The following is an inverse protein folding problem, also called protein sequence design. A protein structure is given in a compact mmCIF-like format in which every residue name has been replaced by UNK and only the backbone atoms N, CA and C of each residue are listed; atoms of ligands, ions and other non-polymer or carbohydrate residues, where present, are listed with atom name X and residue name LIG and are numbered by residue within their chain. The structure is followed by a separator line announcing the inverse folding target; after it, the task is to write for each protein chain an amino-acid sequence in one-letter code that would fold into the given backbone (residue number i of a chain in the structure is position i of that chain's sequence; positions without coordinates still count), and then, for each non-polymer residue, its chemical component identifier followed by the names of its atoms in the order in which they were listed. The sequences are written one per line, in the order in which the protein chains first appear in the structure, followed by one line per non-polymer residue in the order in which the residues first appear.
data_IF_840413675688
#
_entry.id   IF_840413675688
#
_cell.length_a   1.000
_cell.length_b   1.000
_cell.length_c   1.000
_cell.angle_alpha   90.00
_cell.angle_beta   90.00
_cell.angle_gamma   90.00
#
_symmetry.space_group_name_H-M   'P 1'
#
loop_
_entity.id
_entity.type
_entity.pdbx_description
1 polymer ?
#
# COMPACT_ATOMS: atom_id res chain seq x y z
N UNK A 1 21.90 -20.42 26.19
CA UNK A 1 20.86 -20.62 25.71
C UNK A 1 20.60 -19.64 24.67
N UNK A 2 19.80 -20.42 23.07
CA UNK A 2 18.88 -19.37 23.02
C UNK A 2 17.41 -18.45 22.78
N UNK A 3 17.83 -17.72 22.50
CA UNK A 3 15.96 -16.19 22.90
C UNK A 3 15.58 -16.98 21.85
N UNK A 4 14.27 -17.16 22.31
CA UNK A 4 12.91 -17.40 21.81
C UNK A 4 11.94 -16.03 21.28
N UNK A 5 11.85 -16.18 19.80
CA UNK A 5 11.35 -15.35 19.10
C UNK A 5 9.93 -15.87 18.41
N UNK A 6 8.72 -15.32 18.75
CA UNK A 6 7.77 -15.58 18.11
C UNK A 6 6.96 -14.74 17.07
N UNK A 7 6.81 -14.87 15.88
CA UNK A 7 6.52 -14.02 14.67
C UNK A 7 4.52 -14.19 14.40
N UNK A 8 3.98 -13.38 14.49
CA UNK A 8 2.69 -13.44 14.13
C UNK A 8 2.07 -13.29 12.67
N UNK A 9 2.26 -13.83 11.69
CA UNK A 9 2.44 -13.33 10.49
C UNK A 9 3.08 -13.49 9.28
N UNK A 10 3.16 -14.04 8.20
CA UNK A 10 4.23 -14.24 7.05
C UNK A 10 3.99 -13.57 5.94
N UNK A 11 3.54 -12.22 6.04
CA UNK A 11 3.09 -11.53 5.00
C UNK A 11 4.39 -10.73 4.36
N UNK A 12 4.35 -10.06 3.71
CA UNK A 12 5.72 -8.83 3.32
C UNK A 12 6.36 -8.63 4.15
N UNK A 13 6.57 -7.95 4.72
CA UNK A 13 6.40 -7.16 6.20
C UNK A 13 7.28 -8.86 7.16
N UNK A 14 6.59 -9.43 7.41
CA UNK A 14 6.69 -10.76 8.74
C UNK A 14 7.80 -11.26 7.75
N UNK A 15 8.20 -11.69 6.60
CA UNK A 15 8.83 -12.55 5.79
C UNK A 15 10.51 -11.70 5.60
N UNK A 16 10.43 -10.23 5.57
CA UNK A 16 11.41 -9.55 5.33
C UNK A 16 11.97 -9.63 7.02
N UNK A 17 10.95 -9.37 7.70
CA UNK A 17 11.88 -9.35 9.17
C UNK A 17 11.95 -10.75 9.58
N UNK A 18 11.28 -12.02 9.14
CA UNK A 18 11.91 -13.46 9.70
C UNK A 18 13.35 -13.63 8.95
N UNK A 19 13.35 -13.33 7.20
CA UNK A 19 14.80 -13.44 6.79
C UNK A 19 15.84 -12.70 7.43
N UNK A 20 15.49 -11.37 7.89
CA UNK A 20 16.66 -10.34 8.07
C UNK A 20 17.17 -11.37 9.88
N UNK A 21 16.31 -12.12 10.29
CA UNK A 21 16.76 -12.33 11.52
C UNK A 21 17.74 -13.65 11.03
N UNK A 22 17.20 -14.59 10.36
CA UNK A 22 17.83 -15.93 10.07
C UNK A 22 19.00 -15.37 9.58
N UNK A 23 19.09 -14.54 8.34
CA UNK A 23 20.38 -14.39 8.02
C UNK A 23 21.54 -13.82 8.61
N UNK A 24 21.00 -12.51 9.43
CA UNK A 24 22.24 -12.49 10.35
C UNK A 24 22.22 -12.52 11.69
N UNK A 25 21.05 -13.30 12.45
CA UNK A 25 21.39 -13.67 13.77
C UNK A 25 21.11 -15.04 14.17
N UNK A 26 20.67 -15.82 13.11
CA UNK A 26 20.38 -17.43 12.93
C UNK A 26 20.88 -17.82 13.95
N UNK A 27 22.18 -17.90 14.53
CA UNK A 27 22.79 -18.69 15.48
C UNK A 27 22.88 -18.20 16.86
N UNK A 28 21.88 -17.19 16.87
CA UNK A 28 21.02 -16.28 18.69
C UNK A 28 19.82 -16.80 19.01
N UNK A 29 18.95 -16.54 18.10
CA UNK A 29 17.82 -17.00 17.99
C UNK A 29 17.09 -18.52 17.55
N UNK A 30 15.90 -18.96 18.83
CA UNK A 30 14.94 -19.34 17.87
C UNK A 30 13.99 -19.03 17.32
N UNK A 31 13.50 -18.76 16.17
CA UNK A 31 12.69 -18.48 15.37
C UNK A 31 11.47 -19.11 14.94
N UNK A 32 10.13 -18.56 15.33
CA UNK A 32 9.13 -19.97 15.77
C UNK A 32 7.72 -18.54 14.99
N UNK A 33 7.23 -19.05 13.23
CA UNK A 33 6.03 -18.47 13.04
C UNK A 33 4.99 -19.18 12.71
N UNK A 34 3.83 -18.42 13.02
CA UNK A 34 2.64 -18.50 12.94
C UNK A 34 1.76 -17.48 11.85
N UNK A 35 0.97 -18.30 10.27
CA UNK A 35 0.60 -17.53 9.44
C UNK A 35 -0.83 -18.43 9.49
N UNK A 36 -1.97 -17.77 9.61
CA UNK A 36 -3.30 -18.29 9.11
C UNK A 36 -3.42 -18.75 7.98
N UNK A 37 -2.44 -18.23 6.50
CA UNK A 37 -3.14 -18.31 5.53
C UNK A 37 -1.79 -19.59 4.88
N UNK A 38 -2.37 -20.21 4.20
CA UNK A 38 -1.56 -21.16 2.80
C UNK A 38 0.16 -21.26 2.83
N UNK A 39 -0.12 -19.64 2.47
CA UNK A 39 1.35 -19.20 1.59
C UNK A 39 1.54 -18.18 2.52
N UNK A 40 2.81 -17.41 2.06
CA UNK A 40 3.70 -16.10 2.68
C UNK A 40 4.46 -15.47 1.86
N UNK A 41 4.30 -14.20 1.74
CA UNK A 41 5.19 -13.23 0.97
C UNK A 41 4.46 -13.08 -0.39
N UNK A 42 3.48 -13.04 -0.34
CA UNK A 42 2.88 -12.97 -1.48
C UNK A 42 2.76 -10.81 -1.43
N UNK A 43 3.01 -11.19 -2.91
CA UNK A 43 3.45 -9.27 -3.31
C UNK A 43 1.81 -9.31 -3.92
N UNK A 44 1.06 -8.54 -2.74
CA UNK A 44 -0.15 -7.79 -3.33
C UNK A 44 -0.23 -6.97 -4.31
N UNK A 45 1.10 -6.22 -4.69
CA UNK A 45 0.83 -5.07 -5.37
C UNK A 45 1.34 -5.11 -6.86
N UNK A 46 1.02 -6.53 -7.26
CA UNK A 46 1.50 -7.23 -8.41
C UNK A 46 -0.21 -7.85 -9.08
N UNK A 47 -0.76 -8.06 -7.89
CA UNK A 47 -2.45 -8.40 -8.13
C UNK A 47 -3.03 -8.06 -9.19
N UNK A 48 -3.32 -6.47 -9.59
CA UNK A 48 -3.71 -6.33 -11.02
C UNK A 48 -2.93 -7.18 -12.19
N UNK A 49 -1.77 -6.30 -12.22
CA UNK A 49 -0.98 -7.03 -13.05
C UNK A 49 -1.32 -8.80 -13.44
N UNK A 50 -1.49 -9.44 -12.70
CA UNK A 50 -2.12 -10.72 -12.34
C UNK A 50 -3.33 -11.13 -12.86
N UNK A 51 -4.32 -10.51 -12.08
CA UNK A 51 -5.97 -9.95 -13.15
C UNK A 51 -5.74 -9.57 -14.38
N UNK A 52 -5.09 -8.96 -14.97
CA UNK A 52 -5.00 -8.34 -16.27
C UNK A 52 -4.63 -9.07 -17.11
N UNK A 53 -3.69 -10.22 -16.59
CA UNK A 53 -3.11 -10.89 -17.73
C UNK A 53 -1.79 -10.40 -18.15
N UNK A 54 -0.95 -9.12 -17.58
CA UNK A 54 0.13 -8.37 -18.24
C UNK A 54 1.43 -9.61 -17.59
N UNK A 55 0.83 -10.33 -16.65
CA UNK A 55 1.92 -11.27 -16.30
C UNK A 55 1.37 -12.56 -16.10
N UNK A 56 2.15 -13.64 -16.88
CA UNK A 56 1.58 -14.95 -17.07
C UNK A 56 1.00 -15.84 -15.41
N UNK A 57 1.42 -15.46 -14.90
CA UNK A 57 0.80 -16.27 -13.50
C UNK A 57 1.34 -16.00 -12.32
N UNK A 58 1.07 -16.35 -11.39
CA UNK A 58 1.39 -15.60 -9.76
C UNK A 58 2.58 -16.28 -9.26
N UNK A 59 3.37 -16.75 -9.98
CA UNK A 59 4.87 -17.54 -9.65
C UNK A 59 6.18 -16.46 -8.51
N UNK A 60 6.13 -15.60 -9.80
CA UNK A 60 6.65 -13.92 -9.37
C UNK A 60 6.23 -13.28 -8.42
N UNK A 61 5.30 -13.53 -7.70
CA UNK A 61 4.32 -12.54 -6.68
C UNK A 61 4.92 -13.02 -5.29
N UNK A 62 5.54 -14.64 -5.53
CA UNK A 62 6.53 -15.21 -4.23
C UNK A 62 7.43 -14.94 -4.71
N UNK A 63 8.07 -14.89 -3.13
CA UNK A 63 9.70 -14.65 -2.75
C UNK A 63 10.02 -15.63 -1.90
N UNK A 64 9.21 -15.74 -1.29
CA UNK A 64 9.72 -17.55 0.06
C UNK A 64 8.17 -18.02 0.11
N UNK A 65 8.88 -19.13 1.22
CA UNK A 65 7.77 -20.37 1.62
C UNK A 65 8.45 -20.86 2.25
N UNK A 66 7.45 -21.73 3.01
CA UNK A 66 7.86 -22.06 4.36
C UNK A 66 9.02 -23.09 4.62
N UNK A 67 9.54 -23.45 2.96
CA UNK A 67 10.55 -24.43 3.21
C UNK A 67 12.01 -23.97 3.14
N UNK A 68 11.47 -22.63 2.26
CA UNK A 68 12.62 -21.97 2.24
C UNK A 68 13.20 -21.22 3.88
N UNK A 69 12.39 -20.94 4.41
CA UNK A 69 12.39 -20.26 5.70
C UNK A 69 12.91 -21.22 6.88
N UNK A 70 12.31 -22.56 6.83
CA UNK A 70 12.37 -23.72 7.55
C UNK A 70 14.18 -24.29 6.93
N UNK A 71 14.61 -24.20 5.45
CA UNK A 71 16.03 -24.39 5.68
C UNK A 71 16.96 -23.51 6.52
N UNK A 72 16.70 -22.29 6.36
CA UNK A 72 17.34 -21.13 7.45
C UNK A 72 17.56 -21.76 8.74
N UNK A 73 15.96 -22.69 9.39
CA UNK A 73 16.31 -22.78 10.86
C UNK A 73 14.95 -22.26 11.86
N UNK A 74 14.34 -21.89 10.61
CA UNK A 74 12.69 -21.38 11.44
C UNK A 74 11.86 -22.50 11.64
N UNK A 75 10.92 -22.51 12.63
CA UNK A 75 9.56 -23.45 12.76
C UNK A 75 8.64 -22.43 12.34
N UNK A 76 7.66 -23.04 11.21
CA UNK A 76 6.71 -22.26 10.44
C UNK A 76 5.56 -22.97 10.72
N UNK A 77 4.67 -22.92 11.07
CA UNK A 77 3.36 -23.37 10.90
C UNK A 77 2.30 -22.24 10.10
N UNK A 78 2.01 -22.77 8.94
CA UNK A 78 0.92 -22.39 8.30
C UNK A 78 -0.41 -22.89 8.63
N UNK A 79 -1.46 -22.22 8.23
CA UNK A 79 -2.92 -22.45 8.69
C UNK A 79 -3.09 -22.39 9.95
N UNK A 80 -2.41 -21.68 10.60
CA UNK A 80 -2.19 -22.06 12.35
C UNK A 80 -2.60 -20.16 12.58
N UNK A 81 -4.01 -19.95 12.50
CA UNK A 81 -4.65 -18.75 13.29
C UNK A 81 -3.78 -18.53 14.39
N UNK A 82 -3.16 -17.46 15.57
CA UNK A 82 -3.13 -17.26 16.37
C UNK A 82 -4.59 -16.31 17.20
N UNK A 83 -5.17 -17.22 18.36
CA UNK A 83 -6.10 -16.73 19.13
C UNK A 83 -6.04 -15.72 20.20
N UNK A 84 -5.16 -15.95 21.05
CA UNK A 84 -5.01 -15.17 22.22
C UNK A 84 -3.29 -14.72 22.33
N UNK A 85 -3.18 -13.94 22.96
CA UNK A 85 -1.62 -13.58 23.72
C UNK A 85 -2.01 -13.75 25.52
N UNK A 86 -1.02 -14.73 26.04
CA UNK A 86 -1.10 -13.94 27.53
C UNK A 86 0.69 -12.83 27.92
N UNK A 87 0.28 -11.77 27.79
CA UNK A 87 1.25 -10.95 27.27
C UNK A 87 2.26 -11.12 29.14
N UNK A 88 1.38 -11.57 30.08
CA UNK A 88 2.19 -11.35 31.64
C UNK A 88 2.92 -12.69 31.94
N UNK A 89 2.42 -14.10 30.50
CA UNK A 89 3.69 -15.39 31.04
C UNK A 89 4.16 -15.60 29.68
N UNK A 90 3.62 -14.58 28.46
CA UNK A 90 4.85 -14.71 27.59
C UNK A 90 4.40 -15.74 27.11
N UNK A 91 3.29 -16.11 26.16
CA UNK A 91 2.46 -17.17 25.65
C UNK A 91 1.86 -16.97 24.62
N UNK A 92 1.77 -17.48 23.66
CA UNK A 92 1.03 -17.59 22.21
C UNK A 92 0.11 -18.89 22.40
N UNK A 93 -1.00 -18.74 22.36
CA UNK A 93 -2.36 -19.12 21.66
C UNK A 93 -2.41 -19.60 20.07
N UNK A 94 -2.34 -20.58 19.63
CA UNK A 94 -2.68 -20.90 18.18
C UNK A 94 -3.59 -22.06 18.08
N UNK A 95 -4.00 -22.18 16.92
CA UNK A 95 -4.84 -23.38 16.75
C UNK A 95 -4.24 -23.80 15.05
N UNK A 96 -3.33 -24.79 15.52
CA UNK A 96 -2.49 -25.73 14.71
C UNK A 96 -3.56 -27.32 14.35
N UNK A 97 -3.58 -27.72 13.06
CA UNK A 97 -4.38 -28.73 12.84
C UNK A 97 -5.79 -28.96 13.44
N UNK A 98 -6.61 -28.06 13.61
CA UNK A 98 -7.63 -28.02 14.59
C UNK A 98 -7.24 -28.53 16.23
N UNK A 99 -6.03 -28.46 16.44
CA UNK A 99 -5.71 -28.22 17.75
C UNK A 99 -4.92 -27.02 18.69
N UNK A 100 -5.31 -27.09 19.86
CA UNK A 100 -4.71 -26.17 20.50
C UNK A 100 -3.07 -26.10 20.43
N UNK A 101 -2.54 -24.62 20.54
CA UNK A 101 -0.65 -25.36 20.25
C UNK A 101 -0.49 -23.86 21.22
N UNK A 102 0.18 -24.16 22.54
CA UNK A 102 0.72 -23.08 22.97
C UNK A 102 2.42 -22.84 22.78
N UNK A 103 2.57 -21.53 22.65
CA UNK A 103 3.98 -21.48 22.47
C UNK A 103 4.28 -20.47 23.27
N UNK A 104 5.56 -20.24 24.07
CA UNK A 104 6.29 -19.74 25.28
C UNK A 104 7.27 -18.53 23.66
N UNK A 105 7.70 -17.34 24.04
CA UNK A 105 8.14 -16.15 24.31
C UNK A 105 9.18 -15.06 25.00
N UNK A 106 10.13 -15.11 24.58
CA UNK A 106 11.24 -14.40 24.69
C UNK A 106 10.81 -12.63 24.31
N UNK A 107 10.61 -12.62 22.98
CA UNK A 107 10.57 -11.71 22.21
C UNK A 107 9.03 -11.84 21.27
N UNK A 108 7.99 -10.90 20.95
CA UNK A 108 6.89 -11.16 20.08
C UNK A 108 7.01 -10.07 19.06
N UNK A 109 7.08 -10.14 18.05
CA UNK A 109 6.59 -10.01 16.37
C UNK A 109 5.06 -9.76 15.73
N UNK A 110 4.51 -8.67 16.28
CA UNK A 110 3.08 -9.07 15.20
C UNK A 110 3.82 -8.20 13.81
N UNK A 111 2.77 -9.16 12.97
CA UNK A 111 3.22 -8.92 11.18
C UNK A 111 1.64 -9.32 10.98
N UNK A 112 0.97 -8.59 11.74
CA UNK A 112 -0.78 -9.18 10.96
C UNK A 112 -0.88 -8.67 9.82
N UNK A 113 -0.61 -7.74 9.41
CA UNK A 113 -1.49 -6.92 8.23
C UNK A 113 -2.31 -6.08 8.41
N UNK A 114 -3.47 -6.39 7.36
CA UNK A 114 -4.64 -5.22 7.86
C UNK A 114 -5.74 -5.70 6.97
N UNK A 115 -6.88 -5.66 7.16
CA UNK A 115 -8.27 -6.86 6.48
C UNK A 115 -8.75 -5.19 5.80
N UNK A 116 -9.74 -5.69 4.91
CA UNK A 116 -10.69 -4.92 3.95
C UNK A 116 -11.85 -4.51 5.21
N UNK A 117 -12.22 -3.08 4.81
CA UNK A 117 -13.14 -2.02 5.70
C UNK A 117 -14.18 -2.90 4.87
N UNK A 118 -15.33 -3.24 5.68
CA UNK A 118 -16.75 -3.48 5.19
C UNK A 118 -17.54 -2.38 5.43
N UNK A 119 -17.70 -1.87 3.80
CA UNK A 119 -18.75 -0.90 3.89
C UNK A 119 -20.16 -1.35 4.52
N UNK A 120 -21.13 -0.34 5.01
CA UNK A 120 -22.72 -0.61 5.43
C UNK A 120 -23.25 -0.89 3.97
N UNK A 121 -23.49 -1.88 2.79
CA UNK A 121 -23.94 -1.77 1.97
C UNK A 121 -25.43 -3.16 2.13
N UNK A 122 -26.51 -2.47 1.86
CA UNK A 122 -27.78 -3.07 1.48
C UNK A 122 -27.81 -4.10 0.43
N UNK A 123 -28.22 -5.61 0.86
CA UNK A 123 -28.01 -6.65 -0.23
C UNK A 123 -27.07 -7.59 -0.06
N UNK A 124 -26.12 -7.09 0.64
CA UNK A 124 -25.15 -7.55 0.72
C UNK A 124 -24.70 -8.18 2.63
N UNK A 125 -24.76 -9.22 2.78
CA UNK A 125 -24.18 -10.05 3.81
C UNK A 125 -22.90 -10.50 3.62
N UNK A 126 -22.00 -10.55 4.48
CA UNK A 126 -20.34 -10.40 4.70
C UNK A 126 -20.08 -11.70 5.93
N UNK A 127 -19.51 -12.73 5.35
CA UNK A 127 -19.42 -13.87 6.26
C UNK A 127 -17.27 -13.86 6.12
N UNK A 128 -17.35 -13.80 7.43
CA UNK A 128 -15.85 -13.49 7.71
C UNK A 128 -15.02 -15.11 8.36
N UNK A 129 -14.69 -15.34 7.71
CA UNK A 129 -13.99 -16.72 7.28
C UNK A 129 -12.39 -16.83 8.46
N UNK A 130 -11.27 -17.44 8.61
CA UNK A 130 -10.61 -17.64 8.97
C UNK A 130 -9.34 -16.61 8.92
N UNK A 131 -9.50 -16.18 7.50
CA UNK A 131 -8.35 -15.32 6.49
C UNK A 131 -9.01 -14.79 5.37
N UNK A 132 -10.11 -14.97 5.05
CA UNK A 132 -10.96 -14.18 4.15
C UNK A 132 -12.56 -14.05 4.50
N UNK A 133 -12.89 -12.58 3.88
CA UNK A 133 -14.55 -12.44 4.06
C UNK A 133 -14.84 -12.57 2.58
N UNK A 134 -16.15 -13.44 2.52
CA UNK A 134 -16.94 -13.83 1.71
C UNK A 134 -18.09 -13.26 1.67
N UNK A 135 -18.70 -12.59 0.86
CA UNK A 135 -20.31 -12.11 0.18
C UNK A 135 -20.98 -13.11 0.41
N UNK A 136 -22.02 -13.52 0.57
CA UNK A 136 -23.93 -14.25 0.45
C UNK A 136 -24.37 -14.22 -0.85
N UNK A 137 -24.25 -12.99 -1.66
CA UNK A 137 -24.10 -13.32 -2.71
C UNK A 137 -23.24 -12.84 -3.58
N UNK A 138 -23.29 -14.05 -4.35
CA UNK A 138 -22.38 -14.12 -5.96
C UNK A 138 -22.17 -13.23 -6.58
N UNK A 139 -20.53 -12.82 -6.64
CA UNK A 139 -19.83 -12.21 -7.41
C UNK A 139 -20.06 -10.64 -7.04
N UNK A 140 -20.30 -10.89 -5.95
CA UNK A 140 -19.21 -9.46 -4.94
C UNK A 140 -17.97 -9.80 -4.59
N UNK A 141 -16.75 -9.37 -4.63
CA UNK A 141 -15.33 -10.01 -4.39
C UNK A 141 -14.90 -8.83 -3.65
N UNK A 142 -13.71 -9.31 -2.80
CA UNK A 142 -12.70 -8.51 -1.86
C UNK A 142 -11.65 -8.54 -2.73
N UNK A 143 -10.37 -7.93 -2.65
CA UNK A 143 -9.39 -8.07 -3.53
C UNK A 143 -8.19 -7.89 -2.86
N UNK A 144 -7.53 -8.91 -1.70
CA UNK A 144 -6.20 -8.41 -1.09
C UNK A 144 -5.73 -10.10 -0.69
N UNK A 145 -5.98 -10.68 -0.93
CA UNK A 145 -5.40 -12.36 -0.53
C UNK A 145 -5.29 -12.90 -2.32
N UNK A 146 -4.42 -13.91 -1.93
CA UNK A 146 -3.80 -14.18 -3.30
C UNK A 146 -5.15 -15.19 -3.45
N UNK A 147 -5.67 -15.65 -3.05
CA UNK A 147 -7.15 -16.49 -3.17
C UNK A 147 -8.05 -15.00 -3.61
N UNK A 148 -8.51 -14.43 -3.40
CA UNK A 148 -9.18 -13.45 -3.50
C UNK A 148 -8.77 -13.00 -5.43
N UNK A 149 -7.99 -12.62 -6.00
CA UNK A 149 -7.32 -12.66 -6.62
C UNK A 149 -7.69 -13.94 -7.90
N UNK A 150 -6.76 -14.83 -7.15
CA UNK A 150 -7.47 -16.46 -7.70
C UNK A 150 -8.73 -16.89 -8.40
N UNK A 151 -9.91 -16.90 -7.27
CA UNK A 151 -11.36 -16.25 -7.58
C UNK A 151 -11.22 -15.91 -8.26
N UNK A 152 -11.35 -14.19 -8.65
CA UNK A 152 -11.54 -13.05 -9.25
C UNK A 152 -11.08 -13.90 -10.89
N UNK A 153 -10.03 -14.47 -11.25
CA UNK A 153 -9.71 -15.20 -12.54
C UNK A 153 -10.34 -15.82 -12.90
N UNK A 154 -10.30 -16.96 -11.98
CA UNK A 154 -11.13 -18.19 -12.22
C UNK A 154 -12.41 -17.95 -12.92
N UNK A 155 -13.42 -17.08 -12.21
CA UNK A 155 -14.81 -16.44 -12.80
C UNK A 155 -14.46 -16.15 -13.47
N UNK A 156 -14.18 -15.01 -13.99
CA UNK A 156 -13.48 -14.26 -15.47
C UNK A 156 -13.30 -15.13 -16.50
N UNK A 157 -12.31 -16.70 -16.62
CA UNK A 157 -11.66 -17.40 -17.30
C UNK A 157 -13.16 -18.19 -17.70
N UNK A 158 -14.07 -18.27 -17.01
CA UNK A 158 -15.15 -19.04 -16.79
C UNK A 158 -15.96 -18.38 -18.04
N UNK A 159 -16.39 -18.41 -19.42
CA UNK A 159 -16.92 -17.37 -19.84
C UNK A 159 -18.85 -17.78 -20.16
N UNK A 160 -18.96 -18.66 -19.41
CA UNK A 160 -20.72 -19.42 -18.95
C UNK A 160 -21.10 -18.71 -18.03
N UNK A 161 -20.66 -17.47 -17.70
CA UNK A 161 -20.66 -16.96 -16.17
C UNK A 161 -21.64 -15.54 -16.45
N UNK A 162 -21.34 -14.79 -17.95
CA UNK A 162 -20.91 -13.98 -18.90
C UNK A 162 -21.30 -12.77 -18.06
N UNK A 163 -19.86 -12.30 -17.24
CA UNK A 163 -19.09 -11.30 -16.44
C UNK A 163 -18.61 -10.37 -17.43
N UNK A 164 -19.31 -9.46 -18.02
CA UNK A 164 -18.78 -8.67 -19.26
C UNK A 164 -18.60 -7.16 -18.31
N UNK A 165 -19.54 -6.71 -16.88
CA UNK A 165 -19.82 -5.56 -16.45
C UNK A 165 -19.42 -5.86 -14.94
N UNK A 166 -18.43 -4.85 -14.91
CA UNK A 166 -17.69 -4.70 -13.32
C UNK A 166 -18.07 -3.83 -12.71
N UNK A 167 -18.31 -3.35 -11.68
CA UNK A 167 -18.15 -2.13 -10.98
C UNK A 167 -17.19 -2.07 -10.04
N UNK A 168 -16.35 -1.40 -9.93
CA UNK A 168 -14.96 -1.41 -9.20
C UNK A 168 -15.71 0.04 -7.94
N UNK A 169 -15.42 -0.56 -6.33
CA UNK A 169 -16.37 0.80 -5.25
C UNK A 169 -14.94 0.77 -4.92
N UNK A 170 -14.38 2.01 -4.63
CA UNK A 170 -13.12 2.60 -4.09
C UNK A 170 -11.90 3.00 -5.61
N UNK A 171 -11.86 4.64 -5.45
CA UNK A 171 -10.88 5.09 -6.41
C UNK A 171 -9.77 5.49 -6.07
N UNK A 172 -8.66 4.77 -4.92
CA UNK A 172 -7.80 4.19 -4.53
C UNK A 172 -6.63 3.81 -5.70
N UNK A 173 -5.20 3.53 -5.28
CA UNK A 173 -4.51 2.72 -5.83
C UNK A 173 -5.17 1.13 -6.45
N UNK A 174 -5.61 0.91 -5.64
CA UNK A 174 -5.87 -0.73 -6.13
C UNK A 174 -7.10 -0.56 -6.54
N UNK A 175 -8.23 0.14 -6.61
CA UNK A 175 -8.96 0.11 -7.63
C UNK A 175 -9.33 0.70 -8.91
N UNK A 176 -8.11 1.68 -8.73
CA UNK A 176 -7.54 2.58 -10.57
C UNK A 176 -6.90 1.31 -10.62
N UNK A 177 -5.94 0.25 -10.20
CA UNK A 177 -5.02 -0.22 -10.96
C UNK A 177 -6.31 -2.00 -11.43
N UNK A 178 -7.45 -2.03 -10.84
CA UNK A 178 -8.37 -2.98 -10.87
C UNK A 178 -9.26 -2.67 -12.06
N UNK A 179 -9.46 -1.72 -12.27
CA UNK A 179 -10.12 -0.66 -13.32
C UNK A 179 -9.48 -0.76 -14.42
N UNK A 180 -8.25 -0.63 -14.49
CA UNK A 180 -7.48 -0.64 -15.99
C UNK A 180 -7.25 -2.59 -16.18
N UNK A 181 -6.72 -3.29 -15.09
CA UNK A 181 -7.20 -4.77 -15.34
C UNK A 181 -8.17 -5.53 -16.27
N UNK A 182 -8.89 -4.47 -15.45
CA UNK A 182 -10.72 -5.63 -15.89
C UNK A 182 -10.90 -4.84 -17.70
N UNK A 183 -10.96 -3.43 -17.88
CA UNK A 183 -10.74 -2.87 -19.29
C UNK A 183 -10.01 -3.70 -19.90
N UNK A 184 -8.54 -4.05 -19.63
CA UNK A 184 -8.01 -4.63 -20.48
C UNK A 184 -8.49 -6.02 -20.39
N UNK A 185 -8.99 -6.72 -19.98
CA UNK A 185 -9.69 -8.29 -20.59
C UNK A 185 -11.52 -7.62 -21.47
N UNK A 186 -11.52 -6.61 -21.68
CA UNK A 186 -12.30 -6.28 -22.49
C UNK A 186 -13.68 -5.83 -21.82
N UNK A 187 -13.78 -5.95 -20.50
CA UNK A 187 -14.98 -5.33 -19.30
C UNK A 187 -15.39 -4.35 -19.74
N UNK A 188 -16.48 -3.81 -18.99
CA UNK A 188 -16.60 -2.64 -19.46
C UNK A 188 -16.91 -2.51 -17.95
N UNK A 189 -16.33 -1.41 -17.58
CA UNK A 189 -15.99 -0.98 -16.52
C UNK A 189 -16.95 0.59 -15.71
N UNK A 190 -17.16 0.39 -14.44
CA UNK A 190 -17.77 1.32 -13.79
C UNK A 190 -16.31 1.59 -12.34
N UNK A 191 -15.98 3.09 -12.02
CA UNK A 191 -15.38 3.30 -11.15
C UNK A 191 -15.98 3.87 -10.03
N UNK A 192 -16.81 3.59 -9.10
CA UNK A 192 -17.53 4.02 -8.16
C UNK A 192 -16.57 5.08 -6.77
N UNK A 193 -16.58 6.13 -6.39
CA UNK A 193 -16.16 6.89 -5.24
C UNK A 193 -16.92 7.55 -4.65
N UNK A 194 -16.68 7.54 -3.10
CA UNK A 194 -17.70 8.72 -2.65
C UNK A 194 -16.97 10.12 -2.12
N UNK A 195 -15.92 10.18 -2.89
CA UNK A 195 -15.21 11.12 -2.99
C UNK A 195 -15.14 11.89 -4.39
N UNK A 196 -15.00 12.90 -4.86
CA UNK A 196 -14.93 13.54 -6.38
C UNK A 196 -14.08 13.77 -6.91
N UNK A 197 -12.82 12.24 -6.38
CA UNK A 197 -11.57 12.34 -7.48
C UNK A 197 -11.29 10.69 -7.08
N UNK A 198 -10.30 10.69 -7.98
CA UNK A 198 -9.37 9.06 -7.80
C UNK A 198 -8.13 9.72 -7.06
N UNK A 199 -7.54 8.65 -6.95
CA UNK A 199 -6.05 8.59 -5.87
C UNK A 199 -6.39 10.09 -4.73
N UNK A 200 -6.92 9.59 -4.35
CA UNK A 200 -7.48 10.98 -3.44
C UNK A 200 -6.04 10.37 -1.62
N UNK A 201 -5.68 11.68 -1.81
CA UNK A 201 -4.59 11.66 -0.43
C UNK A 201 -3.23 11.16 -0.82
N UNK A 202 -2.80 10.63 -1.62
CA UNK A 202 -1.60 10.81 -3.13
C UNK A 202 -1.57 11.86 -3.61
N UNK A 203 -2.31 12.66 -4.19
CA UNK A 203 -2.11 13.62 -4.82
C UNK A 203 -2.85 14.92 -4.93
N UNK A 204 -2.82 16.22 -5.39
CA UNK A 204 -3.64 17.40 -5.12
C UNK A 204 -4.28 16.98 -6.57
N UNK A 205 -5.88 17.99 -6.25
CA UNK A 205 -7.24 17.82 -7.28
C UNK A 205 -6.16 18.05 -8.95
N UNK A 206 -5.35 19.11 -9.45
CA UNK A 206 -5.38 19.30 -10.72
C UNK A 206 -4.07 18.03 -11.24
N UNK A 207 -3.79 17.16 -10.19
CA UNK A 207 -2.70 15.89 -10.75
C UNK A 207 -3.59 14.84 -10.56
N UNK A 208 -4.91 14.79 -9.72
CA UNK A 208 -5.19 13.56 -9.80
C UNK A 208 -6.32 13.62 -11.26
N UNK A 209 -6.80 14.53 -11.72
CA UNK A 209 -7.94 15.10 -12.47
C UNK A 209 -6.67 14.25 -13.85
N UNK A 210 -5.53 14.33 -13.94
CA UNK A 210 -4.59 14.14 -15.43
C UNK A 210 -4.75 12.53 -14.66
N UNK A 211 -5.02 11.62 -14.11
CA UNK A 211 -5.60 10.43 -14.11
C UNK A 211 -7.22 9.89 -14.57
N UNK A 212 -7.93 10.87 -13.69
CA UNK A 212 -9.00 10.63 -13.77
C UNK A 212 -9.82 10.86 -15.50
N UNK A 213 -8.84 11.78 -16.73
CA UNK A 213 -8.87 12.29 -17.77
C UNK A 213 -7.97 10.67 -18.55
N UNK A 214 -7.02 10.08 -17.86
CA UNK A 214 -6.71 9.28 -19.03
C UNK A 214 -7.43 7.89 -18.41
N UNK A 215 -8.01 7.68 -17.53
CA UNK A 215 -9.23 6.34 -17.28
C UNK A 215 -10.30 6.58 -18.35
N UNK A 216 -10.75 8.08 -18.40
CA UNK A 216 -11.66 7.94 -19.49
C UNK A 216 -11.71 7.88 -20.38
N UNK A 217 -10.26 8.37 -21.38
CA UNK A 217 -10.01 8.00 -22.32
C UNK A 217 -9.90 6.57 -22.86
N UNK A 218 -9.59 5.79 -21.73
CA UNK A 218 -10.01 4.73 -22.10
C UNK A 218 -10.93 3.68 -21.90
N UNK A 219 -12.23 4.53 -21.79
CA UNK A 219 -13.93 3.83 -21.58
C UNK A 219 -14.08 3.55 -20.16
N UNK A 220 -13.13 3.37 -19.40
CA UNK A 220 -13.77 3.32 -17.97
C UNK A 220 -14.84 4.58 -17.57
N UNK A 221 -15.99 4.38 -17.06
CA UNK A 221 -16.61 5.59 -15.93
C UNK A 221 -16.26 5.64 -15.18
N UNK A 222 -16.40 6.68 -15.14
CA UNK A 222 -15.89 7.48 -13.79
C UNK A 222 -17.23 7.70 -12.40
N UNK A 223 -18.01 6.86 -11.54
CA UNK A 223 -18.84 7.70 -10.80
C UNK A 223 -18.39 8.00 -9.50
N UNK A 224 -17.79 9.26 -9.57
CA UNK A 224 -17.44 10.04 -8.51
C UNK A 224 -18.45 11.00 -7.96
N UNK A 225 -18.14 10.98 -6.61
CA UNK A 225 -18.92 11.61 -5.85
C UNK A 225 -20.09 11.23 -5.32
N UNK A 226 -20.19 9.86 -5.16
CA UNK A 226 -21.63 8.64 -5.07
C UNK A 226 -21.03 8.10 -4.38
N UNK A 227 -22.52 7.51 -3.68
CA UNK A 227 -22.08 6.69 -1.91
C UNK A 227 -22.91 5.49 -2.25
N UNK A 228 -22.63 4.73 -2.09
CA UNK A 228 -22.89 3.05 -2.50
C UNK A 228 -24.07 2.78 -1.91
N UNK A 229 -25.54 2.53 -1.84
CA UNK A 229 -26.50 2.50 -0.94
C UNK A 229 -26.61 1.03 -1.08
N UNK A 230 -26.71 0.15 -2.27
CA UNK A 230 -27.40 -1.41 -2.40
C UNK A 230 -26.28 -2.11 -3.44
N UNK A 231 -26.31 -3.36 -3.50
CA UNK A 231 -25.88 -4.00 -4.05
C UNK A 231 -27.20 -5.34 -4.11
N UNK A 232 -27.83 -5.11 -5.25
CA UNK A 232 -29.21 -6.59 -5.65
C UNK A 232 -28.79 -7.61 -6.55
N UNK A 233 -29.24 -8.52 -6.15
CA UNK A 233 -29.80 -9.70 -7.11
C UNK A 233 -30.17 -11.02 -6.86
N UNK A 234 -30.92 -11.88 -7.41
CA UNK A 234 -31.17 -13.29 -6.93
C UNK A 234 -30.31 -14.12 -6.93
N UNK A 235 -29.44 -14.04 -5.64
CA UNK A 235 -28.47 -15.18 -5.44
C UNK A 235 -27.20 -14.61 -6.01
N UNK A 236 -27.28 -14.07 -7.26
CA UNK A 236 -25.87 -13.17 -7.82
C UNK A 236 -25.93 -11.92 -8.29
N UNK A 237 -25.22 -10.90 -8.27
CA UNK A 237 -25.14 -9.80 -8.64
C UNK A 237 -26.28 -9.50 -9.85
N UNK A 238 -26.73 -8.47 -10.14
CA UNK A 238 -27.22 -7.76 -10.82
C UNK A 238 -27.29 -6.20 -11.18
N UNK A 239 -27.21 -5.85 -10.18
CA UNK A 239 -27.21 -4.26 -10.33
C UNK A 239 -26.21 -3.29 -8.80
N UNK A 240 -25.38 -2.61 -9.08
CA UNK A 240 -25.28 -1.28 -8.12
C UNK A 240 -25.71 0.10 -7.91
N UNK A 241 -26.81 0.20 -7.01
CA UNK A 241 -27.15 1.36 -6.39
C UNK A 241 -26.52 2.25 -5.71
N UNK A 242 -26.59 3.36 -6.35
CA UNK A 242 -25.61 5.00 -5.17
C UNK A 242 -26.84 5.53 -5.25
N UNK A 243 -26.61 6.97 -4.30
CA UNK A 243 -27.37 7.63 -3.85
C UNK A 243 -27.82 8.61 -5.30
N UNK A 244 -27.22 8.55 -6.41
CA UNK A 244 -27.34 8.75 -7.34
C UNK A 244 -28.02 8.28 -9.31
N UNK A 245 -27.45 6.97 -8.93
CA UNK A 245 -27.65 6.47 -10.17
C UNK A 245 -27.56 5.12 -9.76
N UNK A 246 -28.10 3.95 -10.86
CA UNK A 246 -28.32 1.95 -10.79
C UNK A 246 -27.52 1.99 -11.90
N UNK A 247 -26.18 1.02 -11.56
CA UNK A 247 -25.44 0.46 -13.15
C UNK A 247 -26.06 -1.02 -12.73
N UNK A 248 -26.40 -1.57 -13.80
CA UNK A 248 -26.60 -2.84 -14.15
C UNK A 248 -25.21 -3.26 -14.45
N UNK A 249 -24.70 -4.54 -13.28
CA UNK A 249 -23.51 -5.31 -13.30
C UNK A 249 -23.34 -6.47 -13.16
N UNK A 250 -22.54 -7.44 -13.47
CA UNK A 250 -22.63 -8.64 -13.18
C UNK A 250 -21.00 -9.01 -12.39
N UNK A 251 -20.62 -8.11 -11.73
CA UNK A 251 -19.36 -8.23 -10.78
C UNK A 251 -19.59 -6.71 -10.02
N UNK A 252 -19.02 -7.07 -8.45
CA UNK A 252 -18.85 -5.60 -7.56
C UNK A 252 -17.39 -6.52 -7.06
N UNK A 253 -16.55 -5.39 -7.60
CA UNK A 253 -15.08 -5.79 -6.60
C UNK A 253 -15.20 -4.48 -5.47
N UNK A 254 -15.20 -4.66 -4.09
CA UNK A 254 -14.98 -3.95 -2.81
C UNK A 254 -13.54 -3.21 -2.66
N UNK A 255 -13.49 -2.33 -3.41
CA UNK A 255 -11.66 -1.88 -3.14
C UNK A 255 -11.69 -0.42 -2.18
N UNK A 256 -12.58 -0.31 -0.95
CA UNK A 256 -12.36 0.88 -0.31
C UNK A 256 -11.48 1.10 0.80
N UNK A 257 -10.43 0.53 0.75
CA UNK A 257 -9.36 0.21 1.83
C UNK A 257 -9.30 -0.54 2.62
N UNK A 258 -8.59 -0.47 3.82
CA UNK A 258 -8.46 -1.71 4.60
C UNK A 258 -7.93 -0.85 6.35
N UNK A 259 -7.95 -1.85 7.06
CA UNK A 259 -7.79 -1.22 8.67
C UNK A 259 -6.66 -2.09 8.98
N UNK A 260 -6.19 -1.64 10.34
CA UNK A 260 -4.64 -2.58 10.69
C UNK A 260 -5.53 -3.80 11.68
N UNK A 261 -4.69 -4.76 10.96
CA UNK A 261 -5.53 -6.33 11.77
C UNK A 261 -4.43 -6.20 13.23
N UNK A 262 -4.96 -5.71 14.60
CA UNK A 262 -4.42 -5.73 15.80
C UNK A 262 -5.70 -6.16 16.98
N UNK A 263 -6.35 -6.71 16.62
CA UNK A 263 -7.30 -7.64 17.38
C UNK A 263 -6.66 -8.33 18.59
N UNK A 264 -5.19 -8.96 18.69
CA UNK A 264 -4.80 -9.41 18.95
C UNK A 264 -3.82 -8.69 20.58
N UNK A 265 -4.55 -7.02 20.27
CA UNK A 265 -3.95 -6.61 21.54
C UNK A 265 -4.54 -6.24 22.11
N UNK A 266 -5.74 -6.78 22.20
CA UNK A 266 -7.01 -7.12 23.73
C UNK A 266 -6.75 -6.40 24.61
N UNK A 267 -6.94 -4.93 24.12
CA UNK A 267 -7.34 -3.89 25.14
C UNK A 267 -5.69 -3.28 25.79
N UNK A 268 -4.45 -4.36 25.51
CA UNK A 268 -3.25 -4.50 26.36
C UNK A 268 -2.14 -3.67 25.93
N UNK A 269 -2.31 -3.39 24.59
CA UNK A 269 -1.47 -2.57 23.93
C UNK A 269 -1.83 -1.33 23.35
N UNK A 270 -0.99 0.00 23.45
CA UNK A 270 -1.64 1.11 23.10
C UNK A 270 -1.72 0.97 21.62
N UNK A 271 -2.73 1.62 21.02
CA UNK A 271 -3.00 1.39 19.55
C UNK A 271 -3.12 3.43 19.23
N UNK A 272 -2.83 3.38 17.54
CA UNK A 272 -2.79 4.92 17.19
C UNK A 272 -4.61 5.13 17.19
N UNK A 273 -4.95 6.46 16.77
CA UNK A 273 -6.10 6.68 16.51
C UNK A 273 -7.20 5.79 15.13
N UNK A 274 -6.53 5.22 14.15
CA UNK A 274 -6.92 4.37 13.23
C UNK A 274 -6.78 3.04 13.63
N UNK A 275 -6.56 2.45 14.95
CA UNK A 275 -6.16 0.86 15.27
C UNK A 275 -5.05 0.65 15.41
N UNK A 276 -3.82 0.90 14.57
CA UNK A 276 -2.86 0.49 14.51
C UNK A 276 -2.00 0.26 15.71
N UNK A 277 -1.03 -0.66 15.51
CA UNK A 277 0.10 -1.10 16.43
C UNK A 277 0.66 0.32 16.78
N UNK A 278 0.57 1.19 18.06
CA UNK A 278 1.31 2.38 17.94
C UNK A 278 2.70 1.69 18.72
N UNK A 279 3.78 2.20 17.47
CA UNK A 279 5.24 1.71 17.77
C UNK A 279 5.93 3.21 17.67
N UNK A 280 7.53 3.15 18.45
CA UNK A 280 8.22 4.13 18.65
C UNK A 280 9.21 3.71 17.28
N UNK A 281 10.50 4.45 16.86
CA UNK A 281 11.06 4.47 15.60
C UNK A 281 11.90 2.71 15.58
N UNK A 282 12.49 1.85 16.96
CA UNK A 282 12.60 0.87 16.88
C UNK A 282 11.35 -0.21 16.48
N UNK A 283 10.05 0.40 16.18
CA UNK A 283 9.07 -0.78 16.30
C UNK A 283 8.74 -1.82 17.20
N UNK A 284 9.18 -0.95 18.72
CA UNK A 284 8.34 -1.81 19.99
C UNK A 284 7.53 -0.98 20.18
N UNK A 285 6.38 -1.90 20.43
CA UNK A 285 5.19 -1.52 21.08
C UNK A 285 5.13 -1.12 22.60
N UNK A 286 4.13 -0.69 23.36
CA UNK A 286 3.65 -0.01 24.67
C UNK A 286 4.36 -1.41 25.15
N UNK A 287 4.31 -2.42 25.23
CA UNK A 287 4.82 -3.39 25.86
C UNK A 287 5.93 -3.74 25.92
N UNK A 288 7.13 -3.96 26.48
CA UNK A 288 8.43 -4.28 25.91
C UNK A 288 8.68 -5.64 25.72
N UNK A 289 9.56 -5.92 24.75
CA UNK A 289 9.82 -6.68 23.84
C UNK A 289 8.48 -7.35 22.86
N UNK A 290 7.88 -6.57 22.48
CA UNK A 290 6.26 -6.98 21.76
C UNK A 290 6.70 -5.45 20.62
N UNK A 291 6.70 -6.43 19.48
CA UNK A 291 7.07 -5.26 18.29
C UNK A 291 5.98 -5.62 17.39
N UNK A 292 6.02 -4.71 16.67
CA UNK A 292 5.29 -4.71 15.17
C UNK A 292 5.32 -3.79 13.98
N UNK A 293 5.06 -4.66 12.83
CA UNK A 293 6.07 -4.26 11.78
C UNK A 293 4.86 -4.28 10.46
N UNK A 294 5.11 -3.48 9.65
CA UNK A 294 4.31 -3.29 8.27
C UNK A 294 2.67 -2.92 7.99
N UNK A 295 1.94 -3.01 7.65
CA UNK A 295 0.79 -2.43 7.63
C UNK A 295 -0.06 -2.92 8.83
N UNK A 296 0.58 -3.42 10.25
CA UNK A 296 -0.16 -3.46 11.27
C UNK A 296 0.19 -2.21 12.28
N UNK A 297 1.06 -1.54 11.86
CA UNK A 297 1.66 -0.82 12.80
C UNK A 297 2.12 1.03 12.30
N UNK A 298 2.19 1.85 13.20
CA UNK A 298 2.55 2.81 12.70
C UNK A 298 3.64 3.19 12.40
N UNK A 299 4.38 4.27 11.60
CA UNK A 299 5.71 4.90 10.93
C UNK A 299 5.49 6.59 11.52
N UNK A 300 7.15 6.49 11.19
CA UNK A 300 7.36 8.03 12.07
C UNK A 300 7.62 8.82 10.57
N UNK A 301 6.24 9.74 10.00
CA UNK A 301 6.05 10.60 9.21
C UNK A 301 7.24 11.99 9.11
N UNK A 302 8.42 11.72 8.11
CA UNK A 302 9.52 12.95 8.34
C UNK A 302 8.96 14.12 7.91
N UNK A 303 7.85 14.39 7.10
CA UNK A 303 7.36 15.42 6.02
C UNK A 303 6.16 16.24 7.69
N UNK A 304 6.09 14.99 8.33
CA UNK A 304 4.89 15.71 9.35
C UNK A 304 5.27 16.10 10.71
N UNK A 305 6.69 15.67 10.78
CA UNK A 305 7.48 15.16 11.99
C UNK A 305 6.44 14.75 13.31
N UNK A 306 6.09 13.75 12.86
CA UNK A 306 5.42 12.80 13.40
C UNK A 306 4.64 11.81 13.76
N UNK A 307 4.22 11.02 14.27
CA UNK A 307 3.67 9.56 14.41
C UNK A 307 2.34 9.31 13.16
N UNK A 308 2.44 8.30 11.92
CA UNK A 308 1.11 8.02 10.86
C UNK A 308 0.89 7.06 11.02
N UNK A 309 0.12 6.85 9.79
CA UNK A 309 0.22 5.53 9.41
C UNK A 309 0.18 5.56 7.67
N UNK A 310 0.69 5.04 6.79
CA UNK A 310 1.01 4.75 5.48
C UNK A 310 1.53 3.71 5.30
N UNK A 311 0.48 2.68 4.92
CA UNK A 311 0.30 1.45 4.62
C UNK A 311 1.06 0.92 3.13
N UNK A 312 2.53 1.30 2.94
CA UNK A 312 3.01 0.56 1.69
C UNK A 312 4.17 -0.16 1.97
N UNK A 313 4.24 -1.24 0.67
CA UNK A 313 5.07 -2.29 0.57
C UNK A 313 6.43 -1.89 1.20
N UNK A 314 6.97 -0.96 0.54
CA UNK A 314 8.73 -0.58 0.62
C UNK A 314 8.71 -0.17 1.85
N UNK A 315 7.78 0.26 2.87
CA UNK A 315 7.83 0.82 4.17
C UNK A 315 7.62 -0.52 4.91
N UNK A 316 7.29 -1.61 4.54
CA UNK A 316 7.21 -2.91 5.07
C UNK A 316 8.11 -3.38 5.74
N UNK A 317 8.90 -3.05 4.60
CA UNK A 317 10.07 -4.19 4.08
C UNK A 317 11.41 -3.68 5.11
N UNK A 318 11.40 -2.09 4.86
CA UNK A 318 12.34 -1.20 6.17
C UNK A 318 11.79 -1.51 7.72
N UNK A 319 10.61 -1.50 7.84
CA UNK A 319 10.13 -1.64 9.62
C UNK A 319 10.40 -3.36 9.58
N UNK A 320 9.98 -4.15 8.95
CA UNK A 320 10.65 -5.48 9.06
C UNK A 320 11.89 -5.94 9.39
N UNK A 321 12.85 -5.05 8.33
CA UNK A 321 14.21 -5.30 9.07
C UNK A 321 14.71 -4.49 10.11
N UNK A 322 14.42 -3.35 10.63
CA UNK A 322 14.32 -2.76 11.77
C UNK A 322 13.64 -3.40 13.05
N UNK A 323 12.34 -3.92 13.04
CA UNK A 323 11.95 -4.89 13.88
C UNK A 323 12.51 -5.90 14.44
N UNK A 324 13.54 -6.78 12.94
CA UNK A 324 14.43 -7.59 13.07
C UNK A 324 15.56 -7.80 14.25
N UNK A 325 16.09 -6.40 14.00
CA UNK A 325 17.46 -6.18 14.47
C UNK A 325 17.13 -5.83 16.28
N UNK A 326 16.30 -5.10 16.37
CA UNK A 326 15.84 -4.42 17.90
C UNK A 326 15.57 -6.22 18.33
N UNK A 327 14.50 -7.14 18.00
CA UNK A 327 13.93 -8.40 19.02
C UNK A 327 14.96 -8.89 18.75
N UNK A 328 16.26 -9.09 18.21
CA UNK A 328 17.62 -9.81 18.47
C UNK A 328 18.29 -8.94 19.37
N UNK A 329 18.00 -8.28 20.04
CA UNK A 329 18.74 -7.32 20.70
C UNK A 329 20.04 -6.77 20.20
N UNK A 330 20.49 -6.10 18.92
CA UNK A 330 20.89 -5.55 17.99
C UNK A 330 20.11 -3.74 17.85
N UNK A 331 20.22 -3.12 18.75
CA UNK A 331 19.52 -2.11 18.74
C UNK A 331 19.97 -1.06 17.50
N UNK A 332 18.55 -0.56 16.58
CA UNK A 332 18.55 -0.25 15.37
C UNK A 332 17.36 0.49 15.47
N UNK A 333 17.81 2.04 15.14
CA UNK A 333 16.40 3.23 15.31
C UNK A 333 16.48 3.21 13.37
N UNK A 334 15.16 3.21 13.14
CA UNK A 334 14.66 3.75 11.77
C UNK A 334 14.62 5.23 11.99
N UNK A 335 14.92 5.69 10.26
CA UNK A 335 14.54 7.24 10.07
C UNK A 335 13.75 7.85 9.75
N UNK A 336 12.94 7.24 9.68
CA UNK A 336 11.23 7.34 9.61
C UNK A 336 10.39 7.53 7.92
N UNK A 337 9.69 7.89 7.84
CA UNK A 337 9.31 7.57 6.00
C UNK A 337 8.99 8.76 5.89
N UNK A 338 8.60 8.80 4.50
CA UNK A 338 8.09 10.17 3.46
C UNK A 338 6.78 9.60 2.82
N UNK A 339 6.34 8.19 2.81
CA UNK A 339 5.22 8.08 2.15
C UNK A 339 5.76 7.72 0.27
N UNK A 340 6.68 7.26 0.01
CA UNK A 340 6.90 7.68 -1.61
C UNK A 340 6.43 6.47 -2.02
N UNK A 341 5.65 6.65 -3.24
CA UNK A 341 4.69 5.73 -3.89
C UNK A 341 4.74 6.35 -5.59
N UNK A 342 3.87 5.55 -6.60
CA UNK A 342 3.98 5.23 -7.86
C UNK A 342 3.23 4.44 -8.28
N UNK A 343 2.32 5.45 -9.47
CA UNK A 343 1.12 4.34 -9.81
C UNK A 343 1.50 4.27 -11.43
N UNK A 344 1.63 3.48 -12.65
CA UNK A 344 1.48 3.60 -14.19
C UNK A 344 0.22 2.86 -14.69
N UNK A 345 -0.69 3.72 -14.80
CA UNK A 345 -1.66 3.29 -15.79
C UNK A 345 -1.74 4.04 -17.27
N UNK A 346 -2.35 3.10 -18.16
CA UNK A 346 -2.11 2.80 -19.67
C UNK A 346 -0.64 3.34 -20.23
N UNK A 347 0.42 3.43 -19.33
CA UNK A 347 1.60 4.04 -19.72
C UNK A 347 1.77 5.80 -19.00
N UNK A 348 0.63 5.86 -18.64
CA UNK A 348 0.98 7.31 -17.68
C UNK A 348 1.35 6.97 -15.70
N UNK A 349 2.32 7.50 -15.82
CA UNK A 349 2.77 7.50 -14.74
C UNK A 349 2.73 8.51 -13.69
N UNK A 350 2.66 8.31 -12.48
CA UNK A 350 2.35 9.37 -11.23
C UNK A 350 3.07 8.33 -10.45
N UNK A 351 3.83 9.79 -9.94
CA UNK A 351 4.77 9.48 -8.41
C UNK A 351 4.53 10.42 -7.61
N UNK A 352 4.57 10.02 -6.34
CA UNK A 352 5.26 11.12 -5.12
C UNK A 352 5.49 10.81 -4.11
N UNK A 353 5.81 11.92 -3.36
CA UNK A 353 6.18 11.43 -1.66
C UNK A 353 5.93 12.92 -0.94
N UNK A 354 6.05 12.14 0.39
CA UNK A 354 5.97 13.39 1.69
C UNK A 354 4.20 14.01 1.28
N UNK A 355 4.20 15.10 1.61
CA UNK A 355 2.80 16.03 1.84
C UNK A 355 1.75 16.23 0.65
N UNK A 356 1.25 16.13 0.21
CA UNK A 356 -0.09 17.09 -0.46
C UNK A 356 0.04 18.33 -0.43
N UNK A 357 -0.20 19.40 -0.66
CA UNK A 357 -0.42 20.80 -0.33
C UNK A 357 -1.71 20.83 0.68
N UNK A 358 -3.03 20.42 0.42
CA UNK A 358 -4.07 20.05 1.07
C UNK A 358 -3.61 19.33 2.73
N UNK A 359 -2.83 18.10 2.58
CA UNK A 359 -2.24 17.49 3.95
C UNK A 359 -1.40 18.70 4.65
N UNK A 360 -0.29 19.24 3.60
CA UNK A 360 0.51 20.00 4.85
C UNK A 360 -0.10 21.21 5.46
N UNK A 361 -1.13 21.81 4.59
CA UNK A 361 -2.08 23.15 5.40
C UNK A 361 -2.41 22.12 6.73
N UNK A 362 -3.36 21.20 6.91
CA UNK A 362 -4.04 20.23 7.29
C UNK A 362 -2.75 19.94 8.74
N UNK A 363 -1.56 19.89 8.49
CA UNK A 363 -0.45 19.69 9.52
C UNK A 363 -0.03 20.93 9.96
N UNK A 364 -0.72 22.13 9.59
CA UNK A 364 -0.50 23.26 10.44
C UNK A 364 0.79 24.18 9.53
N UNK A 365 1.06 23.66 8.14
CA UNK A 365 2.51 24.49 7.82
C UNK A 365 1.82 25.65 7.09
N UNK A 366 2.43 27.01 6.98
CA UNK A 366 2.36 27.67 6.32
C UNK A 366 2.52 27.42 4.54
N UNK A 367 1.82 26.31 4.23
CA UNK A 367 2.30 25.16 2.92
C UNK A 367 1.90 26.17 1.72
N UNK A 368 2.77 26.35 0.58
CA UNK A 368 2.31 26.61 -0.47
C UNK A 368 3.38 25.54 -1.41
N UNK A 369 3.13 26.29 -2.68
CA UNK A 369 3.67 24.87 -4.03
C UNK A 369 4.41 25.68 -5.02
N UNK A 370 5.30 25.14 -5.46
CA UNK A 370 5.79 25.42 -6.65
C UNK A 370 5.10 24.65 -8.24
N UNK A 371 5.36 24.90 -9.48
CA UNK A 371 5.22 23.89 -10.33
C UNK A 371 5.72 24.29 -11.40
N UNK A 372 5.88 23.54 -12.17
CA UNK A 372 6.29 23.11 -14.07
C UNK A 372 5.80 22.50 -14.67
N UNK A 373 5.77 22.37 -16.04
CA UNK A 373 5.41 21.84 -17.19
C UNK A 373 6.00 21.75 -17.95
N UNK A 374 7.14 21.28 -18.55
CA UNK A 374 7.63 20.87 -19.60
C UNK A 374 8.64 19.99 -19.99
N UNK A 375 9.24 19.27 -20.92
CA UNK A 375 9.70 18.49 -21.92
C UNK A 375 10.54 18.07 -21.59
N UNK A 376 10.49 16.35 -21.17
CA UNK A 376 11.73 15.82 -20.64
C UNK A 376 12.98 16.04 -21.03
N UNK A 377 13.43 16.53 -22.48
CA UNK A 377 14.33 16.30 -23.24
C UNK A 377 14.43 17.64 -23.95
N UNK A 378 14.84 18.34 -24.64
CA UNK A 378 15.15 19.39 -25.52
C UNK A 378 13.58 18.61 -26.93
N UNK A 379 13.29 19.85 -27.24
CA UNK A 379 12.56 19.64 -28.39
C UNK A 379 13.11 19.26 -29.60
N UNK A 380 14.28 19.28 -29.74
CA UNK A 380 14.74 19.01 -30.80
C UNK A 380 15.11 17.21 -30.75
N UNK A 381 14.79 16.40 -29.53
CA UNK A 381 14.99 15.46 -29.99
C UNK A 381 13.49 15.16 -29.79
N UNK A 382 13.30 14.43 -31.05
CA UNK A 382 12.22 14.10 -31.40
C UNK A 382 11.32 12.68 -31.23
N UNK A 383 12.04 12.14 -30.74
CA UNK A 383 11.24 10.45 -30.17
C UNK A 383 11.66 10.14 -28.58
N UNK A 384 10.65 9.99 -27.97
CA UNK A 384 10.73 9.45 -27.17
C UNK A 384 11.18 10.48 -25.98
N UNK A 385 10.51 11.58 -26.12
CA UNK A 385 10.06 12.81 -25.23
C UNK A 385 8.75 13.43 -25.03
N UNK A 386 8.32 13.44 -23.43
CA UNK A 386 7.46 13.18 -23.13
C UNK A 386 7.43 14.95 -22.13
N UNK A 387 6.22 14.98 -22.17
CA UNK A 387 5.59 16.28 -21.32
C UNK A 387 6.14 15.87 -19.67
N UNK A 388 6.33 16.53 -18.31
CA UNK A 388 6.38 16.17 -17.23
C UNK A 388 5.84 17.63 -16.54
N UNK A 389 5.00 17.22 -15.92
CA UNK A 389 4.34 18.20 -14.86
C UNK A 389 4.78 17.76 -13.57
N UNK A 390 5.32 18.47 -12.83
CA UNK A 390 5.51 18.67 -11.32
C UNK A 390 4.71 20.00 -10.73
N UNK A 391 5.21 19.15 -9.09
CA UNK A 391 4.48 20.20 -7.93
C UNK A 391 5.41 19.63 -6.81
N UNK A 392 6.07 20.74 -6.40
CA UNK A 392 6.44 21.08 -5.19
C UNK A 392 5.61 21.74 -3.81
N UNK A 393 5.58 20.98 -3.14
CA UNK A 393 5.13 21.92 -1.59
C UNK A 393 6.16 22.10 -0.94
N UNK A 394 6.04 23.49 -0.12
CA UNK A 394 7.20 23.38 0.84
C UNK A 394 6.36 24.60 1.62
N UNK A 395 7.24 24.55 3.00
CA UNK A 395 6.83 25.42 4.06
C UNK A 395 7.19 27.33 3.55
N UNK A 396 6.35 27.68 3.47
CA UNK A 396 6.50 29.11 3.38
C UNK A 396 7.91 30.29 4.51
N UNK A 397 7.81 29.48 5.67
CA UNK A 397 8.33 30.10 6.51
C UNK A 397 9.79 29.45 6.76
N UNK A 398 10.27 28.11 6.53
CA UNK A 398 11.22 27.55 6.84
C UNK A 398 12.09 27.08 5.47
N UNK A 399 11.18 27.47 4.18
CA UNK A 399 11.32 26.76 3.00
C UNK A 399 11.60 25.24 2.73
N UNK A 400 11.63 24.68 3.84
CA UNK A 400 11.61 23.41 3.66
C UNK A 400 11.09 22.79 2.63
N UNK A 401 10.88 21.76 1.73
CA UNK A 401 10.46 20.61 0.90
C UNK A 401 9.22 19.83 1.55
N UNK A 402 8.36 19.77 1.55
CA UNK A 402 7.24 19.01 2.53
C UNK A 402 6.99 17.93 1.61
N UNK A 403 6.61 18.01 0.09
CA UNK A 403 6.49 16.78 -0.96
C UNK A 403 6.50 17.45 -2.26
N UNK A 404 6.42 16.18 -2.61
CA UNK A 404 6.35 16.51 -4.55
C UNK A 404 5.44 15.37 -5.36
N UNK A 405 5.40 15.82 -6.35
CA UNK A 405 4.58 15.13 -7.16
C UNK A 405 4.79 14.96 -8.86
N UNK A 406 4.50 14.17 -9.44
CA UNK A 406 5.09 14.29 -10.64
C UNK A 406 3.95 13.32 -11.87
N UNK A 407 4.07 13.75 -12.98
CA UNK A 407 2.78 13.13 -13.43
C UNK A 407 3.86 13.25 -14.86
N UNK A 408 3.98 11.72 -15.86
CA UNK A 408 4.54 11.89 -17.54
C UNK A 408 4.13 10.31 -17.51
N UNK A 409 4.02 10.69 -19.01
CA UNK A 409 4.48 9.04 -19.80
C UNK A 409 6.24 8.66 -19.64
N UNK A 410 6.81 10.00 -19.73
CA UNK A 410 7.91 9.34 -19.42
C UNK A 410 8.75 8.88 -17.94
N UNK A 411 9.25 7.43 -18.15
CA UNK A 411 9.58 7.09 -16.66
C UNK A 411 10.55 7.41 -16.01
N UNK A 412 11.51 8.03 -16.35
CA UNK A 412 12.51 8.83 -15.72
C UNK A 412 12.02 9.57 -14.29
N UNK A 413 10.68 9.81 -14.84
CA UNK A 413 10.37 10.84 -12.89
C UNK A 413 10.38 9.62 -11.75
N UNK A 414 10.18 8.24 -12.13
CA UNK A 414 10.20 7.27 -11.30
C UNK A 414 10.74 7.31 -10.14
N UNK A 415 12.24 7.52 -10.55
CA UNK A 415 13.48 7.02 -9.91
C UNK A 415 13.49 8.84 -9.53
N UNK A 416 13.53 10.10 -10.24
CA UNK A 416 13.11 11.40 -9.44
C UNK A 416 12.40 11.80 -8.74
N UNK A 417 11.76 11.42 -8.02
CA UNK A 417 11.30 11.55 -7.15
C UNK A 417 11.43 10.78 -5.92
N UNK A 418 12.36 9.57 -5.95
CA UNK A 418 13.91 9.76 -4.56
C UNK A 418 14.26 10.93 -3.93
N UNK A 419 14.77 11.68 -4.99
CA UNK A 419 15.69 12.66 -5.01
C UNK A 419 14.88 13.63 -3.77
N UNK A 420 13.64 13.91 -4.06
CA UNK A 420 12.62 13.89 -3.37
C UNK A 420 12.53 14.13 -1.62
N UNK A 421 12.18 12.72 -1.78
CA UNK A 421 11.75 11.71 -0.52
C UNK A 421 13.52 12.25 0.45
N UNK A 422 14.82 11.84 -0.13
CA UNK A 422 15.75 12.24 0.31
C UNK A 422 15.79 13.51 1.11
N UNK A 423 15.49 14.39 0.44
CA UNK A 423 15.31 15.91 0.57
C UNK A 423 14.26 15.96 1.84
N UNK A 424 13.38 15.63 1.55
CA UNK A 424 12.43 15.84 3.14
C UNK A 424 12.92 14.80 3.95
N UNK A 425 13.37 13.94 4.10
CA UNK A 425 14.19 13.25 4.80
C UNK A 425 15.11 14.00 5.58
N UNK A 426 15.73 14.99 4.93
CA UNK A 426 16.92 15.53 5.30
C UNK A 426 16.83 17.35 5.35
N UNK A 427 15.62 17.76 5.41
CA UNK A 427 14.68 18.78 5.78
C UNK A 427 15.28 19.91 4.40
N UNK A 428 15.73 19.47 3.45
CA UNK A 428 16.47 20.89 2.54
C UNK A 428 15.28 21.39 1.56
N UNK A 429 16.23 22.63 1.77
CA UNK A 429 14.97 23.79 1.57
C UNK A 429 15.03 24.13 -0.12
N UNK A 430 13.91 24.61 -0.61
CA UNK A 430 13.82 24.87 -2.04
C UNK A 430 14.78 25.79 -2.28
N UNK A 431 15.07 26.66 -1.97
CA UNK A 431 16.25 27.48 -2.56
C UNK A 431 17.66 26.57 -2.91
N UNK A 432 17.96 25.83 -1.95
CA UNK A 432 19.03 24.61 -1.76
C UNK A 432 19.12 23.79 -3.33
N UNK A 433 17.69 23.41 -3.29
CA UNK A 433 17.08 22.26 -5.08
C UNK A 433 17.22 23.18 -6.10
N UNK A 434 16.72 24.97 -5.82
CA UNK A 434 17.43 25.18 -7.11
C UNK A 434 18.58 25.47 -7.82
N UNK A 435 19.50 25.17 -6.24
CA UNK A 435 21.41 25.39 -7.01
C UNK A 435 21.72 24.11 -6.91
N UNK A 436 21.15 22.74 -6.81
CA UNK A 436 21.50 21.70 -6.76
C UNK A 436 22.28 21.55 -7.94
N UNK A 437 23.53 20.49 -7.90
CA UNK A 437 24.12 19.84 -9.20
C UNK A 437 23.29 18.82 -9.89
N UNK A 438 22.53 19.29 -10.80
CA UNK A 438 21.81 18.49 -11.57
C UNK A 438 22.38 18.36 -13.23
N UNK A 439 22.84 17.68 -13.74
CA UNK A 439 23.60 17.55 -14.79
C UNK A 439 22.23 17.56 -15.98
N UNK A 440 23.36 17.56 -17.48
CA UNK A 440 22.51 18.00 -18.48
C UNK A 440 23.28 17.37 -19.57
N UNK A 441 22.26 17.00 -20.24
CA UNK A 441 22.78 15.85 -21.48
C UNK A 441 21.34 15.59 -22.40
N UNK A 442 21.29 16.01 -23.31
CA UNK A 442 20.27 16.17 -24.16
C UNK A 442 19.33 14.61 -24.32
N UNK A 443 20.55 13.71 -24.47
CA UNK A 443 19.68 12.52 -24.02
C UNK A 443 18.55 12.17 -22.85
N UNK A 444 19.04 12.90 -22.04
CA UNK A 444 18.27 12.49 -20.72
C UNK A 444 17.38 13.92 -20.34
N UNK A 445 17.44 14.75 -20.69
CA UNK A 445 17.04 16.45 -19.69
C UNK A 445 17.36 17.38 -20.71
N UNK A 446 16.94 18.77 -19.56
CA UNK A 446 17.56 20.02 -20.80
C UNK A 446 17.81 20.65 -19.78
N UNK A 447 18.95 21.68 -20.02
CA UNK A 447 19.37 22.81 -19.23
C UNK A 447 19.05 23.19 -18.07
N UNK A 448 18.02 23.49 -18.24
CA UNK A 448 16.97 24.29 -17.37
C UNK A 448 15.81 23.10 -17.26
N UNK A 449 16.07 22.31 -16.33
CA UNK A 449 15.39 20.85 -16.45
C UNK A 449 13.67 21.46 -15.24
N UNK A 450 12.92 20.89 -15.66
CA UNK A 450 11.31 21.20 -14.94
C UNK A 450 11.71 21.33 -13.49
N UNK A 451 12.52 20.38 -12.95
CA UNK A 451 12.84 20.46 -11.68
C UNK A 451 13.32 21.42 -10.81
N UNK A 452 14.64 22.08 -11.53
CA UNK A 452 15.41 23.22 -11.54
C UNK A 452 14.30 24.40 -11.83
N UNK A 453 13.63 24.51 -12.57
CA UNK A 453 12.94 25.44 -13.05
C UNK A 453 11.58 25.67 -11.65
N UNK A 454 10.92 24.56 -11.14
CA UNK A 454 9.83 24.58 -10.36
C UNK A 454 10.84 25.47 -9.20
N UNK A 455 11.93 24.99 -8.85
CA UNK A 455 12.50 25.56 -7.19
C UNK A 455 12.73 26.92 -7.98
N UNK A 456 13.26 27.29 -8.77
CA UNK A 456 13.95 28.27 -9.33
C UNK A 456 12.38 29.79 -9.30
N UNK A 457 11.49 29.29 -9.58
CA UNK A 457 10.09 30.06 -9.68
C UNK A 457 9.25 30.35 -8.42
N UNK A 458 9.75 29.15 -7.48
CA UNK A 458 9.12 29.23 -6.01
C UNK A 458 9.07 30.51 -5.66
N UNK A 459 7.64 30.82 -4.87
CA UNK A 459 7.17 32.15 -4.37
C UNK A 459 8.60 32.62 -3.29
N UNK A 460 8.70 33.46 -3.13
CA UNK A 460 9.85 34.23 -2.37
C UNK A 460 9.01 34.55 -0.91
#
# INVERSE_FOLDING_TARGET
SMSKIVVVGANHAGTACINTMLDNFGNENEIVVFDQNSNISFLGCGMALWIGEQIDGAEGLFYSDKEKLEAKGAKVYMNSPVLSIDYDNKVVTAEVEGKEHKESYEKLIFATGSTPILPPIEGVEIVKGNREFKATLENVQFVKLYQNAEEVINKLADKSKHLDRIAVVGGGYIGVELAEAFERLGKEVVLVDIVDTVLNGYYDKDFTQMMAKNLEDHNIRLALGQTVKAIEGDGKVERLITDKETFDVDMVVLAVGFRPNTALADGKIELFRNGAFLVDKKQETSIPGVYAVGDCATVYDNARKDTSYIALASNAVRTGIVGAYNACGHELEGIGVQGSNGISIYGLHMVSTGLTLEKAKAAGYNATETGFNDLQKPEFMKHDNHEVAIKIVFDKDSREILGAQMVSHDSAISMGIHMFSLAIQEHVTIDKLALTDLFFLPHFNKPYNYITMAALTAEK
#
